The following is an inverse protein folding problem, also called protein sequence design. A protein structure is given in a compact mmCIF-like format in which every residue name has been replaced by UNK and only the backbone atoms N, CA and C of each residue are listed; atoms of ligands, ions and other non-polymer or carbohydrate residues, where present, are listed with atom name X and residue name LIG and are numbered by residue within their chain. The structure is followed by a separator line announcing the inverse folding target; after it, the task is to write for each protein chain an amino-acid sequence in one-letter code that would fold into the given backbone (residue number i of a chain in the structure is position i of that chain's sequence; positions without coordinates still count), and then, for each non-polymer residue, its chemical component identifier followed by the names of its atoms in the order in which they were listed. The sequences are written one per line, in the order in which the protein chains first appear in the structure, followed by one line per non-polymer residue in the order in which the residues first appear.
data_IF_882280072721
#
_entry.id   IF_882280072721
#
_cell.length_a   1.000
_cell.length_b   1.000
_cell.length_c   1.000
_cell.angle_alpha   90.00
_cell.angle_beta   90.00
_cell.angle_gamma   90.00
#
_symmetry.space_group_name_H-M   'P 1'
#
loop_
_entity.id
_entity.type
_entity.pdbx_description
1 polymer ?
#
# COMPACT_ATOMS: atom_id res chain seq x y z
N UNK A 1 -24.97 -19.18 -10.91
CA UNK A 1 -24.57 -17.59 -11.63
C UNK A 1 -23.82 -17.11 -9.87
N UNK A 2 -22.26 -16.66 -10.54
CA UNK A 2 -21.70 -15.95 -10.34
C UNK A 2 -20.24 -16.32 -10.54
N UNK A 3 -19.29 -17.18 -11.13
CA UNK A 3 -18.18 -17.49 -11.15
C UNK A 3 -17.30 -16.79 -12.12
N UNK A 4 -18.01 -15.81 -13.16
CA UNK A 4 -17.33 -15.05 -14.01
C UNK A 4 -17.19 -13.74 -14.37
N UNK A 5 -17.05 -13.13 -12.94
CA UNK A 5 -17.02 -11.46 -13.00
C UNK A 5 -16.04 -11.07 -11.98
N UNK A 6 -14.85 -11.88 -11.52
CA UNK A 6 -13.73 -11.52 -10.50
C UNK A 6 -13.09 -11.06 -10.94
N UNK A 7 -12.50 -11.47 -12.30
CA UNK A 7 -11.18 -11.41 -12.80
C UNK A 7 -10.57 -9.95 -13.48
N UNK A 8 -11.46 -8.77 -13.15
CA UNK A 8 -10.84 -7.44 -13.76
C UNK A 8 -10.98 -6.68 -12.77
N UNK A 9 -11.32 -6.79 -11.50
CA UNK A 9 -11.90 -6.09 -10.14
C UNK A 9 -11.35 -6.11 -9.56
N UNK A 10 -10.41 -7.33 -9.01
CA UNK A 10 -9.91 -7.93 -7.97
C UNK A 10 -9.01 -7.16 -6.93
N UNK A 11 -8.22 -5.84 -7.73
CA UNK A 11 -7.66 -5.13 -6.45
C UNK A 11 -7.84 -3.92 -6.34
N UNK A 12 -9.15 -3.75 -6.62
CA UNK A 12 -9.77 -2.08 -6.51
C UNK A 12 -9.92 -1.48 -5.26
N UNK A 13 -9.21 -0.13 -5.04
CA UNK A 13 -10.18 0.73 -3.61
C UNK A 13 -11.27 0.64 -3.94
N UNK A 14 -12.40 0.09 -3.45
CA UNK A 14 -13.84 0.29 -2.75
C UNK A 14 -14.51 1.64 -2.33
N UNK A 15 -13.30 2.14 -1.34
CA UNK A 15 -13.69 3.32 -1.09
C UNK A 15 -14.21 4.44 -1.93
N UNK A 16 -15.53 5.43 -1.58
CA UNK A 16 -15.83 5.80 -2.21
C UNK A 16 -15.23 7.30 -2.60
N UNK A 17 -15.09 7.12 -3.76
CA UNK A 17 -14.11 8.20 -4.54
C UNK A 17 -12.87 7.75 -4.97
N UNK A 18 -11.98 7.04 -4.23
CA UNK A 18 -10.83 6.53 -4.41
C UNK A 18 -10.81 6.07 -5.84
N UNK A 19 -11.33 4.57 -5.94
CA UNK A 19 -11.68 3.79 -7.35
C UNK A 19 -9.67 3.44 -7.76
N UNK A 20 -9.14 3.71 -6.91
CA UNK A 20 -7.32 3.18 -7.36
C UNK A 20 -7.36 1.56 -8.34
N UNK A 21 -6.61 1.93 -8.47
CA UNK A 21 -6.22 0.43 -9.14
C UNK A 21 -5.06 -0.48 -8.50
N UNK A 22 -4.82 -1.76 -8.01
CA UNK A 22 -3.63 -2.10 -7.44
C UNK A 22 -3.06 -3.32 -8.17
N UNK A 23 -1.71 -3.65 -8.70
CA UNK A 23 -1.50 -5.11 -8.85
C UNK A 23 -1.49 -6.16 -8.70
N UNK A 24 -1.75 -6.32 -6.88
CA UNK A 24 -1.86 -7.13 -5.97
C UNK A 24 -2.82 -6.88 -4.53
N UNK A 25 -2.97 -7.93 -4.50
CA UNK A 25 -3.66 -7.47 -2.77
C UNK A 25 -3.00 -6.96 -1.55
N UNK A 26 -1.73 -6.94 -1.47
CA UNK A 26 -0.54 -6.36 -0.35
C UNK A 26 -1.11 -5.24 -0.70
N UNK A 27 -0.81 -4.49 -1.79
CA UNK A 27 -0.56 -3.22 -1.80
C UNK A 27 -1.92 -2.73 -1.89
N UNK A 28 -2.96 -3.06 -2.35
CA UNK A 28 -4.13 -2.50 -1.90
C UNK A 28 -4.49 -2.76 -0.40
N UNK A 29 -4.31 -2.94 0.30
CA UNK A 29 -4.22 -3.23 1.83
C UNK A 29 -3.33 -2.32 2.39
N UNK A 30 -2.45 -1.86 2.27
CA UNK A 30 -1.36 -0.93 2.54
C UNK A 30 -2.07 0.63 1.89
N UNK A 31 -2.42 0.39 0.86
CA UNK A 31 -3.18 1.85 0.62
C UNK A 31 -4.73 2.20 1.41
N UNK A 32 -5.29 1.20 1.84
CA UNK A 32 -6.44 1.22 2.54
C UNK A 32 -6.13 1.54 4.33
N UNK A 33 -5.04 0.62 4.93
CA UNK A 33 -4.38 1.41 5.90
C UNK A 33 -3.40 2.48 5.64
N UNK A 34 -2.94 3.04 4.71
CA UNK A 34 -2.14 3.88 4.63
C UNK A 34 -3.02 5.45 4.42
N UNK A 35 -4.02 5.67 3.44
CA UNK A 35 -4.69 5.93 3.19
C UNK A 35 -6.45 6.53 3.73
N UNK A 36 -6.95 5.69 4.21
CA UNK A 36 -8.64 5.41 4.59
C UNK A 36 -8.56 4.92 6.00
N UNK A 37 -7.53 4.48 6.65
CA UNK A 37 -7.40 4.11 8.07
C UNK A 37 -7.49 5.63 9.07
N UNK A 38 -8.43 5.91 9.37
CA UNK A 38 -7.96 7.19 10.54
C UNK A 38 -7.44 7.20 11.61
N UNK A 39 -6.86 5.91 12.25
CA UNK A 39 -5.93 5.68 13.38
C UNK A 39 -4.76 5.85 12.67
N UNK A 40 -4.18 5.58 11.00
CA UNK A 40 -2.73 5.67 10.94
C UNK A 40 -2.76 7.31 10.25
N UNK A 41 -3.58 7.90 10.28
CA UNK A 41 -3.34 9.26 10.53
C UNK A 41 -3.35 10.39 11.65
N UNK A 42 -3.58 9.45 12.58
CA UNK A 42 -3.13 10.03 14.15
C UNK A 42 -2.06 9.31 14.64
N UNK A 43 -1.52 8.25 13.68
CA UNK A 43 -0.08 7.90 14.08
C UNK A 43 0.68 8.58 13.70
N UNK A 44 0.30 9.02 12.45
CA UNK A 44 1.37 9.62 11.35
C UNK A 44 1.65 11.18 12.13
N UNK A 45 0.51 11.45 12.95
CA UNK A 45 0.84 13.29 13.54
C UNK A 45 1.72 13.01 14.49
N UNK A 46 1.68 11.65 15.50
CA UNK A 46 2.36 11.56 16.14
C UNK A 46 4.08 10.93 15.74
N UNK A 47 4.04 10.92 14.92
CA UNK A 47 5.54 10.45 14.01
C UNK A 47 5.60 9.21 14.21
N UNK A 48 4.53 8.52 14.02
CA UNK A 48 5.17 6.80 14.16
C UNK A 48 4.93 6.34 12.96
N UNK A 49 6.13 5.52 12.38
CA UNK A 49 6.29 4.79 11.23
C UNK A 49 5.14 3.91 10.89
N UNK A 50 4.18 4.46 9.74
CA UNK A 50 3.08 3.78 9.32
C UNK A 50 3.52 3.20 8.08
N UNK A 51 4.06 3.16 7.29
CA UNK A 51 4.37 2.88 5.21
C UNK A 51 4.95 1.71 5.87
N UNK A 52 4.27 0.40 5.54
CA UNK A 52 4.96 -0.69 5.57
C UNK A 52 5.97 -1.30 3.90
N UNK A 53 6.52 -1.85 3.99
CA UNK A 53 7.32 -2.38 2.76
C UNK A 53 6.19 -3.33 2.02
N UNK A 54 6.22 -3.11 1.03
CA UNK A 54 5.17 -3.74 0.10
C UNK A 54 5.34 -5.24 -0.46
N UNK A 55 6.82 -5.58 0.09
CA UNK A 55 6.71 -7.07 0.01
C UNK A 55 6.25 -8.11 1.89
N UNK A 56 5.75 -8.30 2.00
CA UNK A 56 4.65 -9.18 2.98
C UNK A 56 5.77 -9.50 3.88
N UNK A 57 7.43 -10.52 3.27
CA UNK A 57 8.26 -11.16 4.04
C UNK A 57 9.16 -9.47 4.65
N UNK A 58 9.46 -8.38 4.22
CA UNK A 58 9.90 -7.25 4.22
C UNK A 58 9.36 -6.56 6.01
N UNK A 59 9.80 -6.79 6.89
CA UNK A 59 9.02 -6.51 8.13
C UNK A 59 9.58 -5.13 8.46
N UNK A 60 9.98 -4.08 7.41
CA UNK A 60 10.88 -2.84 7.33
C UNK A 60 9.35 -1.88 7.50
N UNK A 61 9.23 -0.85 8.17
CA UNK A 61 8.28 0.71 8.02
C UNK A 61 9.35 1.57 8.18
N UNK A 62 8.24 2.69 7.80
CA UNK A 62 8.83 3.79 7.56
C UNK A 62 7.98 5.02 7.86
N UNK A 63 8.17 6.61 8.15
CA UNK A 63 7.50 7.70 8.65
C UNK A 63 7.13 8.04 7.23
N UNK A 64 7.86 7.97 6.05
CA UNK A 64 7.51 8.61 5.11
C UNK A 64 7.57 7.94 3.56
N UNK A 65 6.72 7.93 2.43
CA UNK A 65 6.53 7.36 1.26
C UNK A 65 8.21 7.02 0.44
N UNK A 66 8.90 8.05 0.88
CA UNK A 66 10.21 8.51 0.23
C UNK A 66 10.76 7.52 0.75
N UNK A 67 11.21 7.08 2.39
CA UNK A 67 11.41 6.84 2.78
C UNK A 67 11.48 5.27 2.54
N UNK A 68 10.41 4.84 2.09
CA UNK A 68 10.21 3.53 1.36
C UNK A 68 10.16 2.99 0.05
N UNK A 69 10.38 4.49 -0.97
CA UNK A 69 10.60 3.96 -1.93
C UNK A 69 12.20 3.75 -2.44
N UNK A 70 13.08 4.95 -1.62
CA UNK A 70 14.57 3.90 -1.40
C UNK A 70 15.27 2.88 -1.10
N UNK A 71 14.10 2.38 0.06
CA UNK A 71 14.66 0.88 0.19
C UNK A 71 13.97 0.11 -0.12
N UNK A 72 13.10 0.12 -1.29
CA UNK A 72 12.62 -0.83 -2.08
C UNK A 72 13.53 -0.81 -3.34
N UNK A 73 14.28 0.40 -3.68
CA UNK A 73 15.42 0.47 -4.62
C UNK A 73 16.24 -0.07 -4.11
N UNK A 74 17.12 0.45 -3.19
CA UNK A 74 18.12 -0.55 -2.52
C UNK A 74 18.36 -1.67 -1.89
N UNK A 75 17.44 -2.06 -1.27
CA UNK A 75 17.47 -3.46 -0.55
C UNK A 75 16.50 -4.56 -1.55
N UNK A 76 15.83 -4.30 -2.17
CA UNK A 76 14.79 -5.19 -3.56
C UNK A 76 14.90 -4.75 -4.71
N UNK A 77 15.67 -4.12 -5.02
CA UNK A 77 15.99 -4.14 -6.39
C UNK A 77 15.30 -3.24 -7.56
N UNK A 78 14.23 -2.47 -6.78
CA UNK A 78 12.94 -1.90 -7.60
C UNK A 78 13.74 -1.02 -8.80
N UNK A 79 12.97 -0.58 -9.61
CA UNK A 79 13.67 0.44 -10.41
C UNK A 79 13.32 1.69 -10.01
N UNK A 80 14.50 2.49 -10.66
CA UNK A 80 14.24 4.10 -9.84
C UNK A 80 13.13 4.52 -10.06
N UNK A 81 12.44 4.30 -11.16
CA UNK A 81 11.10 5.05 -11.70
C UNK A 81 9.65 4.32 -11.30
N UNK A 82 9.86 3.36 -10.42
CA UNK A 82 8.50 2.68 -9.79
C UNK A 82 8.10 4.26 -8.91
#
# INVERSE_FOLDING_TARGET
MEVHYATYHTHVCAWDRCNKIFPDERLLDLHFSECHDPLTAVRKERGERTFSCHLATCPRLFQTPKGRRLHLISAHGFPKQY
#
